data_IF_892147364424
#
_entry.id   IF_892147364424
#
_cell.length_a   1.000
_cell.length_b   1.000
_cell.length_c   1.000
_cell.angle_alpha   90.00
_cell.angle_beta   90.00
_cell.angle_gamma   90.00
#
_symmetry.space_group_name_H-M   'P 1'
#
loop_
_entity.id
_entity.type
_entity.pdbx_description
1 polymer ?
#
# COMPACT_ATOMS: atom_id res chain seq x y z
N UNK A 1 -21.99 -33.87 -4.79
CA UNK A 1 -20.53 -33.38 -5.54
C UNK A 1 -20.49 -32.55 -6.18
N UNK A 2 -21.71 -31.88 -6.53
CA UNK A 2 -21.39 -30.45 -7.87
C UNK A 2 -21.36 -29.32 -6.80
N UNK A 3 -21.65 -29.31 -5.80
CA UNK A 3 -22.33 -28.08 -4.56
C UNK A 3 -20.62 -28.20 -4.23
N UNK A 4 -19.60 -29.21 -3.82
CA UNK A 4 -18.22 -29.27 -3.39
C UNK A 4 -17.59 -28.36 -4.90
N UNK A 5 -17.54 -29.02 -6.25
CA UNK A 5 -16.58 -28.11 -7.23
C UNK A 5 -17.21 -26.66 -7.30
N UNK A 6 -18.32 -26.52 -6.59
CA UNK A 6 -18.96 -24.66 -7.02
C UNK A 6 -18.04 -23.70 -5.90
N UNK A 7 -18.00 -24.45 -4.49
CA UNK A 7 -17.34 -24.28 -4.18
C UNK A 7 -15.74 -23.84 -3.82
N UNK A 8 -15.11 -25.12 -4.24
CA UNK A 8 -13.66 -25.01 -4.26
C UNK A 8 -13.82 -23.92 -5.83
N UNK A 9 -14.46 -23.92 -6.76
CA UNK A 9 -14.27 -22.24 -7.56
C UNK A 9 -14.54 -21.03 -6.67
N UNK A 10 -14.86 -20.95 -6.31
CA UNK A 10 -15.44 -19.41 -5.67
C UNK A 10 -14.02 -19.14 -4.88
N UNK A 11 -13.77 -20.29 -3.95
CA UNK A 11 -12.58 -20.47 -3.05
C UNK A 11 -11.46 -19.93 -3.93
N UNK A 12 -11.22 -20.87 -5.22
CA UNK A 12 -10.03 -20.23 -6.27
C UNK A 12 -9.94 -18.93 -6.34
N UNK A 13 -11.31 -18.17 -6.85
CA UNK A 13 -11.69 -17.24 -7.43
C UNK A 13 -10.95 -16.17 -5.96
N UNK A 14 -11.71 -15.66 -4.88
CA UNK A 14 -11.33 -15.51 -4.17
C UNK A 14 -9.48 -15.41 -3.88
N UNK A 15 -9.19 -16.92 -3.94
CA UNK A 15 -7.08 -16.63 -3.15
C UNK A 15 -6.84 -15.95 -4.90
N UNK A 16 -7.15 -15.67 -6.13
CA UNK A 16 -6.52 -15.27 -7.57
C UNK A 16 -6.75 -13.81 -6.82
N UNK A 17 -7.95 -13.41 -6.22
CA UNK A 17 -8.29 -11.80 -5.74
C UNK A 17 -7.02 -11.23 -5.08
N UNK A 18 -6.78 -11.87 -4.09
CA UNK A 18 -5.84 -11.91 -2.87
C UNK A 18 -4.59 -11.99 -3.34
N UNK A 19 -4.22 -12.39 -4.14
CA UNK A 19 -2.58 -12.70 -4.85
C UNK A 19 -2.04 -11.43 -5.60
N UNK A 20 -2.92 -10.81 -6.19
CA UNK A 20 -2.43 -9.20 -6.02
C UNK A 20 -2.23 -8.09 -5.30
N UNK A 21 -2.19 -9.27 -4.18
CA UNK A 21 -1.73 -8.20 -2.78
C UNK A 21 -0.81 -7.29 -3.01
N UNK A 22 -0.75 -6.00 -2.18
CA UNK A 22 0.71 -5.21 -2.47
C UNK A 22 1.60 -5.65 -1.40
N UNK A 23 2.65 -5.09 -2.08
CA UNK A 23 3.66 -5.48 -1.14
C UNK A 23 4.38 -4.43 -0.38
N UNK A 24 5.59 -4.41 0.42
CA UNK A 24 6.15 -3.17 0.74
C UNK A 24 7.81 -4.08 1.22
N UNK A 25 9.46 -3.83 0.93
CA UNK A 25 10.33 -4.53 1.36
C UNK A 25 9.73 -5.93 1.22
N UNK A 26 9.06 -6.53 0.37
CA UNK A 26 8.87 -7.98 0.48
C UNK A 26 8.08 -8.42 1.33
N UNK A 27 7.10 -7.51 2.01
CA UNK A 27 6.12 -8.34 2.92
C UNK A 27 4.86 -7.79 2.31
N UNK A 28 3.71 -8.60 2.65
CA UNK A 28 2.75 -8.03 2.38
C UNK A 28 2.07 -7.20 2.78
N UNK A 29 1.37 -6.05 2.60
CA UNK A 29 0.71 -5.21 3.64
C UNK A 29 -0.42 -5.78 4.48
N UNK A 30 -1.11 -6.84 4.36
CA UNK A 30 -1.92 -7.71 4.80
C UNK A 30 -1.33 -8.38 6.03
N UNK A 31 0.30 -8.68 5.98
CA UNK A 31 0.60 -9.52 7.04
C UNK A 31 1.85 -8.26 8.28
N UNK A 32 1.63 -7.29 7.83
CA UNK A 32 2.23 -6.13 8.37
C UNK A 32 1.54 -6.00 9.76
N UNK A 33 2.27 -6.02 10.67
CA UNK A 33 1.29 -5.87 12.33
C UNK A 33 2.18 -4.75 12.94
N UNK A 34 2.42 -3.78 12.49
CA UNK A 34 2.44 -2.28 12.92
C UNK A 34 1.25 -1.32 13.50
N UNK A 35 1.50 -1.13 14.62
CA UNK A 35 0.01 -0.79 15.23
C UNK A 35 -0.29 0.88 14.35
N UNK A 36 0.95 1.44 13.87
CA UNK A 36 0.92 2.65 13.02
C UNK A 36 1.94 2.55 11.81
N UNK A 37 1.38 2.47 10.35
CA UNK A 37 1.95 3.37 9.37
C UNK A 37 1.87 4.37 9.20
N UNK A 38 2.81 4.79 8.04
CA UNK A 38 2.87 5.96 7.60
C UNK A 38 2.84 5.76 5.91
N UNK A 39 2.51 7.22 5.48
CA UNK A 39 2.67 6.86 3.90
C UNK A 39 2.66 8.40 2.92
N UNK A 40 3.41 8.53 1.69
CA UNK A 40 3.02 9.51 1.38
C UNK A 40 3.31 8.97 -0.29
N UNK A 41 2.28 10.40 -1.12
CA UNK A 41 2.36 9.93 -2.50
C UNK A 41 3.75 10.71 -3.53
N UNK A 42 4.49 10.15 -3.79
CA UNK A 42 5.09 10.74 -4.87
C UNK A 42 5.00 10.71 -6.44
N UNK A 43 4.78 12.13 -6.72
CA UNK A 43 3.70 11.88 -8.17
C UNK A 43 5.15 11.39 -9.37
N UNK A 44 5.11 10.74 -10.11
CA UNK A 44 5.75 10.18 -11.17
C UNK A 44 6.24 11.36 -12.09
N UNK A 45 7.50 11.67 -12.60
CA UNK A 45 7.93 12.53 -13.36
C UNK A 45 7.07 11.94 -15.14
N UNK A 46 6.12 13.27 -15.63
CA UNK A 46 6.08 12.73 -16.86
C UNK A 46 4.54 11.81 -17.22
N UNK A 47 3.97 12.02 -15.82
CA UNK A 47 2.55 10.94 -15.42
C UNK A 47 1.89 11.49 -14.35
N UNK A 48 0.53 10.91 -14.32
CA UNK A 48 -0.53 11.55 -13.47
C UNK A 48 -0.20 10.95 -12.44
N UNK A 49 0.44 9.85 -12.93
CA UNK A 49 0.17 8.78 -11.56
C UNK A 49 1.05 8.92 -10.22
N UNK A 50 0.91 7.96 -9.15
CA UNK A 50 1.49 8.39 -7.93
C UNK A 50 2.08 7.33 -7.53
N UNK A 51 3.19 6.93 -7.00
CA UNK A 51 4.10 5.90 -6.53
C UNK A 51 3.78 5.93 -4.61
N UNK A 52 3.76 5.23 -4.14
CA UNK A 52 3.39 5.29 -2.80
C UNK A 52 4.91 4.62 -2.22
N UNK A 53 5.11 5.66 -0.87
CA UNK A 53 6.26 5.65 -0.01
C UNK A 53 5.74 5.02 1.42
N UNK A 54 6.07 3.64 1.82
CA UNK A 54 5.27 3.46 2.96
C UNK A 54 6.13 2.87 3.72
N UNK A 55 6.10 3.38 5.30
CA UNK A 55 6.67 3.05 6.24
C UNK A 55 6.14 2.69 7.65
N UNK A 56 6.61 1.16 7.82
CA UNK A 56 5.58 0.33 9.19
C UNK A 56 7.02 0.19 10.14
N UNK A 57 8.07 1.07 10.24
CA UNK A 57 9.33 0.46 11.05
C UNK A 57 9.73 -0.10 10.65
N UNK A 58 10.16 -0.42 9.41
CA UNK A 58 11.74 -1.12 8.32
C UNK A 58 12.73 -0.46 8.28
N UNK A 59 13.94 -0.91 8.05
CA UNK A 59 14.78 -0.47 7.99
C UNK A 59 15.27 0.04 6.70
N UNK A 60 15.01 1.29 6.45
CA UNK A 60 14.93 2.08 5.15
C UNK A 60 16.58 2.32 5.04
N UNK A 61 17.55 1.76 4.48
CA UNK A 61 18.86 2.14 4.03
C UNK A 61 18.75 2.87 2.13
N UNK A 62 17.66 2.10 1.56
CA UNK A 62 17.36 2.15 0.40
C UNK A 62 16.00 2.74 0.27
N UNK A 63 15.58 3.57 -0.81
CA UNK A 63 14.54 4.34 -0.75
C UNK A 63 13.56 3.52 -1.57
N UNK A 64 14.32 2.76 -2.11
CA UNK A 64 13.49 1.82 -2.87
C UNK A 64 12.44 0.66 -2.02
N UNK A 65 13.23 0.55 -0.95
CA UNK A 65 12.50 -0.30 0.20
C UNK A 65 10.99 -0.10 0.33
N UNK A 66 10.88 1.22 0.45
CA UNK A 66 9.78 1.79 0.84
C UNK A 66 8.65 1.86 -0.19
N UNK A 67 8.85 1.77 -1.40
CA UNK A 67 7.76 1.33 -2.52
C UNK A 67 6.73 0.44 -1.88
N UNK A 68 5.22 0.55 -2.42
CA UNK A 68 4.52 -0.38 -2.99
C UNK A 68 4.59 -0.37 -4.25
N UNK A 69 4.85 -2.35 -3.52
CA UNK A 69 4.93 -2.57 -5.36
C UNK A 69 4.15 -4.25 -5.50
N UNK A 70 3.90 -4.83 -6.05
CA UNK A 70 3.03 -5.65 -6.80
C UNK A 70 3.98 -7.15 -6.69
N UNK A 71 3.17 -8.27 -6.74
CA UNK A 71 3.99 -9.62 -6.74
C UNK A 71 5.14 -9.69 -7.32
N UNK A 72 5.52 -9.13 -9.11
CA UNK A 72 6.44 -9.13 -9.60
C UNK A 72 7.45 -8.04 -9.12
N UNK A 73 7.30 -7.34 -8.07
CA UNK A 73 8.45 -6.68 -7.24
C UNK A 73 8.03 -5.12 -8.51
N UNK A 74 7.33 -5.17 -9.45
CA UNK A 74 7.03 -3.90 -10.12
C UNK A 74 6.30 -2.53 -8.96
N UNK A 75 6.92 -1.33 -9.24
CA UNK A 75 6.44 -0.09 -8.24
C UNK A 75 4.77 -0.07 -8.80
N UNK A 76 3.84 -0.41 -7.83
CA UNK A 76 2.34 -0.12 -8.20
C UNK A 76 2.18 1.53 -8.47
N UNK A 77 1.40 2.06 -9.51
CA UNK A 77 0.56 3.15 -9.74
C UNK A 77 -0.45 3.11 -9.24
N UNK A 78 -0.73 4.31 -8.57
CA UNK A 78 -2.42 5.04 -8.20
C UNK A 78 -2.49 6.35 -8.79
N UNK A 79 -3.68 6.25 -8.71
CA UNK A 79 -4.23 7.73 -9.39
C UNK A 79 -4.36 8.41 -8.67
N UNK A 80 -4.24 8.34 -6.94
CA UNK A 80 -4.27 9.12 -6.25
C UNK A 80 -3.95 8.65 -4.94
N UNK A 81 -3.43 9.83 -3.93
CA UNK A 81 -3.16 9.39 -2.30
C UNK A 81 -4.26 8.97 -1.92
N UNK A 82 -5.50 9.31 -2.05
CA UNK A 82 -6.86 8.82 -1.42
C UNK A 82 -7.21 7.54 -2.31
N UNK A 83 -6.63 7.10 -3.68
CA UNK A 83 -6.86 5.73 -4.03
C UNK A 83 -6.06 4.59 -3.22
N UNK A 84 -5.17 4.64 -2.79
CA UNK A 84 -4.35 4.40 -2.02
C UNK A 84 -4.88 4.15 -0.58
N UNK A 85 -5.13 5.01 -0.16
CA UNK A 85 -5.51 4.84 1.09
C UNK A 85 -7.17 4.25 1.60
N UNK A 86 -8.19 4.70 0.34
CA UNK A 86 -9.30 3.51 0.76
C UNK A 86 -8.97 1.84 0.11
N UNK A 87 -7.75 2.03 -0.23
CA UNK A 87 -7.27 0.35 -0.56
C UNK A 87 -6.98 -0.25 0.66
N UNK A 88 -5.90 0.85 1.54
CA UNK A 88 -5.23 0.69 2.34
C UNK A 88 -6.18 -0.14 4.07
N UNK A 89 -7.50 0.95 3.56
CA UNK A 89 -8.05 0.44 4.57
C UNK A 89 -9.05 -1.03 4.86
N UNK A 90 -8.63 -1.80 3.57
CA UNK A 90 -9.44 -3.38 3.64
C UNK A 90 -8.03 -4.62 4.23
N UNK A 91 -6.99 -3.40 4.71
CA UNK A 91 -5.94 -4.41 5.14
C UNK A 91 -6.19 -4.07 6.90
N UNK A 92 -6.91 -3.62 7.39
CA UNK A 92 -7.05 -3.39 8.94
C UNK A 92 -6.31 -2.27 9.43
N UNK A 93 -6.13 -0.86 8.56
CA UNK A 93 -6.06 0.25 8.98
C UNK A 93 -6.91 1.20 8.79
N UNK A 94 -7.14 2.51 9.48
CA UNK A 94 -7.79 3.72 9.35
C UNK A 94 -7.30 4.55 9.82
N UNK A 95 -7.33 5.89 8.83
CA UNK A 95 -6.22 7.42 8.91
C UNK A 95 -6.55 7.76 10.29
N UNK A 96 -5.65 7.97 10.86
CA UNK A 96 -4.97 8.27 11.88
C UNK A 96 -4.88 9.99 12.21
N UNK A 97 -4.11 10.34 10.81
CA UNK A 97 -3.41 12.08 10.98
C UNK A 97 -2.71 11.99 9.65
N UNK A 98 -3.10 13.26 9.17
CA UNK A 98 -2.49 13.94 7.70
C UNK A 98 -1.81 15.29 8.19
N UNK A 99 -0.47 14.58 7.98
CA UNK A 99 0.28 16.21 8.36
C UNK A 99 1.30 16.50 6.97
N UNK A 100 1.49 18.37 6.72
CA UNK A 100 2.34 18.28 5.87
C UNK A 100 3.71 18.15 6.53
N UNK A 101 4.40 17.54 5.00
CA UNK A 101 6.26 17.19 5.38
C UNK A 101 6.61 17.93 4.28
N UNK A 102 7.37 18.99 5.03
CA UNK A 102 8.29 20.32 4.63
C UNK A 102 9.63 19.63 4.41
N UNK A 103 9.91 18.75 2.80
CA UNK A 103 11.30 18.91 2.33
C UNK A 103 12.06 19.59 1.56
N UNK A 104 12.81 20.07 1.98
CA UNK A 104 13.62 21.10 1.11
C UNK A 104 12.82 22.48 0.60
N UNK A 105 12.96 22.89 -0.41
CA UNK A 105 12.48 24.11 -1.09
C UNK A 105 10.98 24.47 -1.65
N UNK A 106 10.86 23.19 -1.87
CA UNK A 106 9.51 23.01 -2.94
C UNK A 106 8.65 22.31 -2.54
N UNK A 107 7.93 21.54 -1.70
CA UNK A 107 7.21 20.53 -1.46
C UNK A 107 7.03 20.03 -0.35
N UNK A 108 5.46 20.92 -0.22
CA UNK A 108 4.25 20.35 0.63
C UNK A 108 3.73 18.66 0.34
N UNK A 109 4.72 18.00 0.82
CA UNK A 109 3.81 16.37 0.38
C UNK A 109 2.99 16.07 1.66
N UNK A 110 1.54 15.68 1.45
CA UNK A 110 1.10 15.32 2.85
C UNK A 110 1.62 14.17 3.30
N UNK A 111 1.60 13.99 4.51
CA UNK A 111 2.30 12.30 5.06
C UNK A 111 0.73 11.81 5.65
N UNK A 112 1.13 10.64 5.80
CA UNK A 112 -0.49 10.02 6.02
C UNK A 112 -0.25 9.20 7.21
N UNK A 113 -0.54 9.05 8.42
CA UNK A 113 -0.55 8.08 9.29
C UNK A 113 -1.61 7.24 9.96
N UNK A 114 -1.79 6.13 9.43
CA UNK A 114 -2.46 5.40 9.67
C UNK A 114 -2.38 4.56 11.06
N UNK A 115 -3.59 4.11 11.75
CA UNK A 115 -4.03 3.60 13.00
C UNK A 115 -4.03 1.86 12.48
N UNK A 116 -3.82 0.95 12.66
CA UNK A 116 -4.06 -0.52 13.01
C UNK A 116 -5.38 -0.04 13.76
N UNK A 117 -6.42 -1.25 13.38
CA UNK A 117 -7.94 -0.80 13.51
C UNK A 117 -7.49 -1.97 15.20
#
# INVERSE_FOLDING_TARGET
MKKLLIAAALAACFATSISKAQTVNGIRLSEIKADYIQFKGIRRTFSDKYLISLEYGQNITNFENSYVKDDNGKKMEFDSTFDFLNKVKGYGYELFQIFPETTGTDSNRPMYVLKRK
#
